data_IF_678746885746
#
_entry.id   IF_678746885746
#
_cell.length_a   1.000
_cell.length_b   1.000
_cell.length_c   1.000
_cell.angle_alpha   90.00
_cell.angle_beta   90.00
_cell.angle_gamma   90.00
#
_symmetry.space_group_name_H-M   'P 1'
#
loop_
_entity.id
_entity.type
_entity.pdbx_description
1 polymer ?
#
# COMPACT_ATOMS: atom_id res chain seq x y z
N UNK A 1 77.41 21.98 -23.80
CA UNK A 1 76.65 20.32 -22.38
C UNK A 1 78.27 19.23 -21.83
N UNK A 2 77.76 19.83 -21.39
CA UNK A 2 78.69 18.15 -20.50
C UNK A 2 78.60 17.09 -20.40
N UNK A 3 78.87 15.74 -21.01
CA UNK A 3 78.57 14.57 -21.03
C UNK A 3 78.42 13.77 -19.58
N UNK A 4 79.03 14.58 -18.59
CA UNK A 4 78.23 14.28 -17.45
C UNK A 4 76.65 14.45 -16.92
N UNK A 5 76.09 15.41 -17.48
CA UNK A 5 74.55 16.12 -17.21
C UNK A 5 73.74 14.41 -17.89
N UNK A 6 74.31 14.06 -19.39
CA UNK A 6 73.54 12.93 -20.01
C UNK A 6 73.94 11.77 -18.94
N UNK A 7 74.89 11.14 -18.67
CA UNK A 7 74.96 10.25 -17.48
C UNK A 7 73.86 10.17 -16.12
N UNK A 8 73.33 11.64 -15.75
CA UNK A 8 72.35 11.36 -14.91
C UNK A 8 71.10 10.56 -14.93
N UNK A 9 70.69 10.37 -16.38
CA UNK A 9 69.53 9.69 -16.87
C UNK A 9 69.95 8.18 -16.67
N UNK A 10 70.66 7.94 -16.66
CA UNK A 10 71.42 6.25 -16.72
C UNK A 10 71.07 5.96 -14.98
N UNK A 11 71.75 6.80 -14.20
CA UNK A 11 71.26 6.47 -12.70
C UNK A 11 70.24 6.70 -11.82
N UNK A 12 69.19 7.20 -12.72
CA UNK A 12 67.98 7.12 -12.52
C UNK A 12 67.10 5.87 -12.31
N UNK A 13 67.10 5.26 -11.43
CA UNK A 13 66.87 3.66 -11.39
C UNK A 13 65.50 3.87 -11.72
N UNK A 14 64.68 3.29 -12.59
CA UNK A 14 63.61 3.13 -12.91
C UNK A 14 62.64 2.09 -12.10
N UNK A 15 61.98 2.72 -11.20
CA UNK A 15 61.39 1.65 -10.01
C UNK A 15 60.10 1.90 -10.70
N UNK A 16 60.22 0.35 -11.45
CA UNK A 16 58.69 -0.21 -11.79
C UNK A 16 57.62 -0.01 -10.92
N UNK A 17 56.84 0.80 -10.80
CA UNK A 17 55.35 0.78 -9.70
C UNK A 17 55.02 -0.66 -9.38
N UNK A 18 54.63 -1.26 -8.59
CA UNK A 18 53.86 -2.35 -8.01
C UNK A 18 52.53 -2.61 -8.72
N UNK A 19 51.91 -3.40 -9.45
CA UNK A 19 50.90 -3.38 -10.30
C UNK A 19 49.65 -3.16 -8.67
N UNK A 20 48.87 -2.37 -8.88
CA UNK A 20 47.61 -1.98 -7.95
C UNK A 20 46.80 -3.71 -8.00
N UNK A 21 46.88 -4.17 -7.00
CA UNK A 21 45.40 -5.19 -6.88
C UNK A 21 44.42 -4.41 -7.00
N UNK A 22 43.45 -5.04 -8.18
CA UNK A 22 42.22 -4.75 -8.19
C UNK A 22 40.92 -5.44 -8.41
N UNK A 23 40.06 -5.51 -7.99
CA UNK A 23 38.93 -6.44 -8.14
C UNK A 23 37.66 -5.50 -9.22
N UNK A 24 37.44 -5.88 -10.56
CA UNK A 24 36.02 -4.59 -10.88
C UNK A 24 34.95 -6.06 -11.00
N UNK A 25 33.55 -5.97 -10.55
CA UNK A 25 33.07 -6.58 -10.79
C UNK A 25 31.38 -6.03 -11.59
N UNK A 26 31.35 -6.80 -13.14
CA UNK A 26 30.48 -6.06 -14.04
C UNK A 26 28.88 -6.83 -14.15
N UNK A 27 27.66 -5.80 -13.79
CA UNK A 27 26.85 -6.57 -14.08
C UNK A 27 25.75 -5.72 -14.64
N UNK A 28 24.78 -6.50 -15.86
CA UNK A 28 23.83 -5.99 -16.75
C UNK A 28 24.65 -4.57 -17.94
N UNK A 29 25.82 -5.16 -18.35
CA UNK A 29 26.66 -4.03 -18.67
C UNK A 29 26.70 -4.02 -20.21
N UNK A 30 26.49 -3.45 -21.11
CA UNK A 30 26.25 -3.20 -22.43
C UNK A 30 27.21 -2.34 -23.36
N UNK A 31 28.64 -3.06 -23.41
CA UNK A 31 29.65 -2.61 -23.96
C UNK A 31 29.57 -2.01 -25.46
N UNK A 32 30.16 -0.82 -26.05
CA UNK A 32 30.04 -0.38 -27.82
C UNK A 32 31.58 -0.48 -27.47
N UNK A 33 32.79 -1.52 -28.26
CA UNK A 33 33.73 -1.36 -28.56
C UNK A 33 34.11 -0.79 -29.76
N UNK A 34 35.18 0.58 -30.21
CA UNK A 34 35.29 1.06 -30.58
C UNK A 34 36.88 1.29 -30.99
N UNK A 35 37.48 0.67 -32.09
CA UNK A 35 39.35 0.43 -32.31
C UNK A 35 40.17 1.68 -32.62
N UNK A 36 40.46 2.19 -31.42
CA UNK A 36 41.05 3.16 -31.91
C UNK A 36 42.16 3.39 -32.03
N UNK A 37 43.21 2.21 -33.35
CA UNK A 37 44.38 1.57 -34.21
C UNK A 37 43.72 2.73 -34.88
N UNK A 38 45.34 3.43 -35.37
CA UNK A 38 45.54 4.15 -36.42
C UNK A 38 45.37 3.07 -38.21
N UNK A 39 44.74 3.52 -38.94
CA UNK A 39 44.72 2.33 -39.99
C UNK A 39 46.33 2.43 -40.76
N UNK A 40 46.59 1.03 -40.57
CA UNK A 40 47.83 0.41 -40.87
C UNK A 40 47.67 0.59 -42.65
N UNK A 41 46.89 0.52 -43.87
CA UNK A 41 46.98 0.60 -44.89
C UNK A 41 45.94 1.75 -44.87
N UNK A 42 45.91 2.51 -46.05
CA UNK A 42 44.79 3.35 -46.80
C UNK A 42 44.10 2.90 -47.38
N UNK A 43 44.13 1.60 -47.72
CA UNK A 43 43.04 1.10 -48.59
C UNK A 43 42.57 0.35 -48.39
N UNK A 44 42.58 -0.36 -46.42
CA UNK A 44 41.55 -1.23 -45.82
C UNK A 44 40.06 -0.73 -45.42
N UNK A 45 39.26 -1.39 -45.48
CA UNK A 45 38.36 -1.07 -44.50
C UNK A 45 38.49 -1.03 -42.68
N UNK A 46 38.25 0.07 -42.37
CA UNK A 46 38.41 0.53 -41.10
C UNK A 46 38.36 -0.77 -39.91
N UNK A 47 38.35 -0.75 -38.71
CA UNK A 47 38.13 -1.48 -37.98
C UNK A 47 36.57 -1.69 -38.04
N UNK A 48 35.87 -2.83 -37.73
CA UNK A 48 34.29 -2.55 -37.39
C UNK A 48 34.05 -2.57 -35.74
N UNK A 49 33.28 -2.27 -34.84
CA UNK A 49 33.11 -2.24 -33.18
C UNK A 49 32.55 -3.21 -33.41
N UNK A 50 32.17 -3.34 -32.33
CA UNK A 50 32.22 -5.03 -31.25
C UNK A 50 31.20 -4.52 -30.11
N UNK A 51 30.24 -5.16 -30.29
CA UNK A 51 28.97 -4.96 -29.34
C UNK A 51 29.47 -6.22 -28.12
N UNK A 52 29.30 -6.12 -27.08
CA UNK A 52 29.47 -7.06 -25.91
C UNK A 52 28.29 -6.56 -24.87
N UNK A 53 27.48 -7.82 -24.81
CA UNK A 53 26.19 -7.54 -23.59
C UNK A 53 27.09 -8.37 -22.40
N UNK A 54 27.16 -8.06 -21.03
CA UNK A 54 27.85 -8.82 -19.84
C UNK A 54 26.59 -8.88 -19.04
N UNK A 55 26.36 -9.92 -18.92
CA UNK A 55 25.45 -10.51 -17.50
C UNK A 55 25.84 -9.78 -16.71
N UNK A 56 26.55 -10.70 -15.83
CA UNK A 56 27.61 -10.74 -14.76
C UNK A 56 28.95 -11.38 -15.45
N UNK A 57 30.16 -10.46 -14.66
CA UNK A 57 31.98 -10.57 -15.08
C UNK A 57 31.93 -10.17 -13.88
N UNK A 58 33.06 -11.07 -13.24
CA UNK A 58 34.31 -10.53 -12.12
C UNK A 58 36.00 -10.55 -12.87
N UNK A 59 36.55 -9.46 -12.55
CA UNK A 59 38.20 -9.11 -13.48
C UNK A 59 38.35 -8.70 -11.47
N UNK A 60 39.53 -9.61 -12.14
CA UNK A 60 40.72 -9.54 -10.79
C UNK A 60 41.86 -9.17 -11.45
N UNK A 61 43.05 -7.65 -10.94
CA UNK A 61 44.10 -7.83 -11.21
C UNK A 61 44.54 -8.01 -9.58
N UNK A 62 45.93 -9.51 -10.08
CA UNK A 62 46.38 -9.32 -8.56
C UNK A 62 47.82 -8.81 -8.94
N UNK A 63 48.10 -8.84 -7.42
CA UNK A 63 49.96 -8.55 -7.32
C UNK A 63 50.71 -8.46 -8.52
N UNK A 64 51.15 -9.37 -9.26
CA UNK A 64 51.79 -9.70 -10.74
C UNK A 64 51.41 -9.03 -11.38
N UNK A 65 50.32 -8.28 -11.58
CA UNK A 65 50.09 -7.25 -12.77
C UNK A 65 48.47 -8.45 -13.60
N UNK A 66 48.39 -10.05 -13.54
CA UNK A 66 48.05 -9.91 -14.61
C UNK A 66 46.39 -10.20 -14.13
N UNK A 67 45.81 -10.28 -15.15
CA UNK A 67 43.99 -9.71 -15.04
C UNK A 67 43.64 -11.44 -15.51
N UNK A 68 42.76 -12.02 -14.33
CA UNK A 68 41.34 -13.05 -14.24
C UNK A 68 40.55 -12.47 -14.89
N UNK A 69 40.45 -13.35 -15.60
CA UNK A 69 38.79 -12.80 -15.96
C UNK A 69 37.93 -14.03 -15.64
N UNK A 70 36.80 -14.29 -14.81
CA UNK A 70 36.46 -15.52 -13.68
C UNK A 70 34.71 -14.71 -14.07
N UNK A 71 33.65 -15.55 -14.34
CA UNK A 71 32.60 -16.35 -14.10
C UNK A 71 31.94 -15.88 -12.22
N UNK A 72 31.12 -14.93 -12.43
CA UNK A 72 30.99 -14.60 -11.03
C UNK A 72 29.87 -16.33 -10.50
N UNK A 73 31.00 -16.78 -9.46
CA UNK A 73 30.47 -17.38 -8.36
C UNK A 73 29.18 -17.29 -7.37
N UNK A 74 28.33 -17.45 -7.99
CA UNK A 74 27.36 -17.34 -7.12
C UNK A 74 26.84 -18.45 -6.42
N UNK A 75 27.28 -17.92 -5.13
CA UNK A 75 27.23 -18.68 -4.19
C UNK A 75 25.79 -18.47 -3.63
N UNK A 76 25.45 -19.94 -4.45
CA UNK A 76 24.26 -20.49 -4.67
C UNK A 76 23.29 -20.61 -2.95
N UNK A 77 24.41 -21.43 -1.80
CA UNK A 77 24.12 -21.22 -0.69
C UNK A 77 23.81 -20.42 0.15
N UNK A 78 24.24 -19.10 -0.09
CA UNK A 78 23.73 -17.88 0.83
C UNK A 78 22.49 -17.26 -0.59
N UNK A 79 22.39 -17.11 -1.42
CA UNK A 79 21.03 -16.37 -2.33
C UNK A 79 19.94 -17.37 -1.66
N UNK A 80 19.76 -18.76 -1.56
CA UNK A 80 18.81 -19.77 -1.13
C UNK A 80 17.70 -19.36 0.52
N UNK A 81 19.36 -19.33 1.23
CA UNK A 81 19.17 -18.80 2.37
C UNK A 81 18.32 -17.18 2.84
N UNK A 82 19.18 -16.57 1.78
CA UNK A 82 18.59 -14.91 1.78
C UNK A 82 16.92 -15.09 1.58
N UNK A 83 17.25 -15.17 0.45
CA UNK A 83 15.40 -15.87 -0.26
C UNK A 83 14.29 -16.51 0.55
N UNK A 84 14.77 -17.77 0.84
CA UNK A 84 13.95 -18.40 2.08
C UNK A 84 13.42 -17.57 3.15
N UNK A 85 14.22 -16.62 3.68
CA UNK A 85 14.04 -15.88 4.91
C UNK A 85 12.97 -14.92 4.58
N UNK A 86 13.11 -14.71 3.44
CA UNK A 86 12.45 -13.43 2.81
C UNK A 86 10.61 -13.98 2.30
N UNK A 87 10.65 -15.00 1.78
CA UNK A 87 9.36 -15.68 1.65
C UNK A 87 8.82 -16.38 2.72
N UNK A 88 9.53 -16.25 3.71
CA UNK A 88 8.73 -16.56 5.30
C UNK A 88 8.36 -15.08 5.87
N UNK A 89 9.11 -14.31 5.58
CA UNK A 89 8.81 -13.45 6.08
C UNK A 89 7.27 -12.33 5.37
N UNK A 90 7.57 -12.86 3.96
CA UNK A 90 6.52 -12.23 2.87
C UNK A 90 5.01 -13.45 3.17
N UNK A 91 5.44 -14.49 3.66
CA UNK A 91 4.31 -15.70 3.75
C UNK A 91 3.64 -15.24 5.35
N UNK A 92 4.23 -14.59 6.38
CA UNK A 92 3.61 -14.37 7.85
C UNK A 92 2.73 -12.91 7.41
N UNK A 93 3.21 -12.28 6.46
CA UNK A 93 2.58 -10.91 6.50
C UNK A 93 1.65 -11.29 6.02
N UNK A 94 1.11 -12.33 4.48
CA UNK A 94 0.08 -12.48 3.86
C UNK A 94 -1.08 -13.28 4.89
N UNK A 95 -0.59 -14.08 5.68
CA UNK A 95 -1.19 -14.66 6.72
C UNK A 95 -2.14 -13.75 7.32
N UNK A 96 -1.32 -12.96 8.24
CA UNK A 96 -1.92 -11.58 8.85
C UNK A 96 -2.76 -10.88 7.95
N UNK A 97 -2.46 -10.00 7.25
CA UNK A 97 -3.64 -9.23 6.43
C UNK A 97 -4.86 -9.98 5.91
N UNK A 98 -4.20 -11.26 5.51
CA UNK A 98 -5.61 -12.76 5.58
C UNK A 98 -7.01 -12.56 6.52
N UNK A 99 -6.34 -12.70 7.76
CA UNK A 99 -7.26 -12.91 8.77
C UNK A 99 -7.56 -11.18 9.18
N UNK A 100 -6.84 -10.04 8.89
CA UNK A 100 -7.58 -8.43 9.21
C UNK A 100 -8.30 -8.65 8.37
N UNK A 101 -8.71 -8.81 6.64
CA UNK A 101 -9.44 -8.75 5.70
C UNK A 101 -10.93 -9.68 6.31
N UNK A 102 -10.70 -10.44 7.03
CA UNK A 102 -11.56 -11.83 7.44
C UNK A 102 -12.37 -10.90 8.68
N UNK A 103 -11.67 -10.58 9.32
CA UNK A 103 -12.46 -9.79 10.41
C UNK A 103 -12.84 -8.53 10.24
N UNK A 104 -12.41 -7.51 9.10
CA UNK A 104 -13.29 -6.81 8.42
C UNK A 104 -14.37 -6.85 7.74
N UNK A 105 -14.33 -7.96 6.99
CA UNK A 105 -15.77 -8.65 6.25
C UNK A 105 -16.23 -8.94 7.50
N UNK A 106 -15.96 -9.34 8.52
CA UNK A 106 -17.41 -9.71 9.87
C UNK A 106 -17.74 -8.81 10.08
N UNK A 107 -16.79 -7.48 10.71
CA UNK A 107 -16.97 -5.92 10.87
C UNK A 107 -18.78 -5.82 9.93
N UNK A 108 -18.26 -5.73 8.54
CA UNK A 108 -19.21 -5.00 7.77
C UNK A 108 -20.20 -5.67 7.36
N UNK A 109 -20.13 -6.99 7.65
CA UNK A 109 -21.64 -7.62 7.78
C UNK A 109 -22.61 -7.46 9.15
N UNK A 110 -22.10 -7.04 10.23
CA UNK A 110 -22.73 -6.38 12.01
C UNK A 110 -23.42 -5.15 11.44
N UNK A 111 -22.24 -4.36 10.67
CA UNK A 111 -22.92 -2.63 10.67
C UNK A 111 -24.19 -2.66 9.28
N UNK A 112 -23.85 -3.91 8.75
CA UNK A 112 -25.00 -3.53 7.91
C UNK A 112 -26.17 -4.40 7.99
N UNK A 113 -25.85 -5.39 8.98
CA UNK A 113 -27.15 -5.85 9.93
C UNK A 113 -27.91 -4.61 11.24
N UNK A 114 -26.90 -4.05 11.57
CA UNK A 114 -27.25 -2.88 12.53
C UNK A 114 -27.82 -1.50 12.23
N UNK A 115 -27.38 -1.33 10.45
CA UNK A 115 -28.01 -0.39 9.77
C UNK A 115 -29.37 -0.26 9.11
N UNK A 116 -29.54 -1.45 9.01
CA UNK A 116 -30.97 -2.22 8.35
C UNK A 116 -31.94 -2.26 9.63
N UNK A 117 -31.17 -3.01 11.07
CA UNK A 117 -31.82 -2.74 11.80
C UNK A 117 -32.44 -1.17 13.01
N UNK A 118 -31.74 -0.61 12.41
CA UNK A 118 -31.75 1.45 12.63
C UNK A 118 -32.57 1.90 11.73
N UNK A 119 -32.75 1.48 10.74
CA UNK A 119 -33.78 1.64 9.55
C UNK A 119 -35.04 1.29 10.08
N UNK A 120 -35.32 0.03 10.55
CA UNK A 120 -36.30 -0.49 11.02
C UNK A 120 -37.51 -0.02 12.05
N UNK A 121 -36.44 0.37 12.79
CA UNK A 121 -36.64 1.06 14.08
C UNK A 121 -37.17 2.43 14.08
N UNK A 122 -36.29 2.80 12.85
CA UNK A 122 -36.38 4.72 12.73
C UNK A 122 -38.59 4.92 12.07
N UNK A 123 -38.76 3.51 11.08
CA UNK A 123 -39.94 3.60 10.29
C UNK A 123 -40.66 3.10 11.55
N UNK A 124 -40.78 2.21 12.61
CA UNK A 124 -41.95 1.97 13.78
C UNK A 124 -41.94 3.08 14.45
N UNK A 125 -40.68 3.81 15.13
CA UNK A 125 -40.81 5.07 15.65
C UNK A 125 -41.66 6.14 14.97
N UNK A 126 -41.65 5.99 13.78
CA UNK A 126 -42.80 7.18 13.18
C UNK A 126 -43.94 6.47 12.89
N UNK A 127 -44.21 5.80 12.53
CA UNK A 127 -46.00 4.94 12.68
C UNK A 127 -45.95 4.50 14.02
N UNK A 128 -45.05 4.71 15.30
CA UNK A 128 -45.97 4.84 16.75
C UNK A 128 -46.39 6.08 17.18
N UNK A 129 -45.28 7.24 16.45
CA UNK A 129 -45.62 8.77 17.10
C UNK A 129 -47.01 8.92 16.07
N UNK A 130 -46.91 8.47 15.07
CA UNK A 130 -48.84 8.60 14.24
C UNK A 130 -50.02 8.41 15.22
N UNK A 131 -50.01 7.09 15.18
CA UNK A 131 -50.87 6.17 16.06
C UNK A 131 -50.71 7.05 17.50
N UNK A 132 -49.68 7.71 18.35
CA UNK A 132 -49.93 8.26 19.59
C UNK A 132 -50.95 9.75 19.31
N UNK A 133 -50.23 10.38 18.11
CA UNK A 133 -51.30 11.44 17.82
C UNK A 133 -52.46 11.17 17.45
N UNK A 134 -52.94 9.79 16.87
CA UNK A 134 -54.39 10.24 16.71
C UNK A 134 -55.20 9.69 17.98
N UNK A 135 -54.24 8.84 19.24
CA UNK A 135 -55.07 8.73 19.96
C UNK A 135 -55.24 9.61 20.82
N UNK A 136 -54.37 10.66 21.20
CA UNK A 136 -53.85 12.07 22.09
C UNK A 136 -55.50 12.79 20.94
N UNK A 137 -55.48 13.10 19.81
CA UNK A 137 -56.85 13.70 18.97
C UNK A 137 -58.64 13.22 19.68
N UNK A 138 -58.48 11.76 19.74
CA UNK A 138 -59.56 10.81 20.28
C UNK A 138 -59.70 11.21 21.53
N UNK A 139 -58.72 10.90 22.42
CA UNK A 139 -58.78 10.95 23.74
C UNK A 139 -59.38 12.97 23.95
N UNK A 140 -59.18 13.26 23.13
CA UNK A 140 -59.49 15.36 23.46
C UNK A 140 -61.04 15.60 22.93
N UNK A 141 -61.26 14.26 21.57
CA UNK A 141 -62.44 14.43 21.10
C UNK A 141 -63.55 13.86 22.30
N UNK A 142 -62.76 12.71 22.95
CA UNK A 142 -64.09 11.90 23.85
C UNK A 142 -64.35 13.09 25.07
N UNK A 143 -63.40 13.68 25.53
CA UNK A 143 -63.42 14.92 26.82
C UNK A 143 -64.35 15.92 26.13
N UNK A 144 -64.46 16.33 25.15
CA UNK A 144 -65.15 17.35 24.34
C UNK A 144 -66.43 16.94 24.71
N UNK A 145 -66.97 15.82 24.26
CA UNK A 145 -68.10 14.94 24.59
C UNK A 145 -68.81 14.39 26.15
N UNK A 146 -67.76 14.55 26.63
CA UNK A 146 -68.20 14.01 27.76
C UNK A 146 -69.04 15.98 28.54
N UNK A 147 -67.57 16.62 28.15
CA UNK A 147 -68.26 17.98 28.80
C UNK A 147 -69.96 18.57 28.13
N UNK A 148 -69.99 18.50 26.63
CA UNK A 148 -71.42 18.52 25.95
C UNK A 148 -72.25 17.51 27.10
N UNK A 149 -72.39 16.46 27.27
CA UNK A 149 -72.97 15.59 27.84
C UNK A 149 -73.21 15.81 29.14
N UNK A 150 -72.53 16.44 29.89
CA UNK A 150 -72.47 16.96 31.25
C UNK A 150 -73.12 17.90 31.39
N UNK A 151 -72.86 19.27 30.32
CA UNK A 151 -74.00 20.30 30.36
C UNK A 151 -75.34 20.17 29.77
N UNK A 152 -75.63 18.87 29.29
CA UNK A 152 -77.09 18.61 28.32
C UNK A 152 -77.61 18.34 30.03
N UNK A 153 -76.82 17.31 30.83
CA UNK A 153 -77.70 17.00 31.78
C UNK A 153 -77.68 17.86 33.05
N UNK A 154 -76.88 18.95 33.06
CA UNK A 154 -76.87 19.93 33.92
C UNK A 154 -78.70 20.51 33.73
N UNK A 155 -78.78 20.92 31.92
CA UNK A 155 -79.93 21.49 32.01
C UNK A 155 -81.10 20.66 31.73
N UNK A 156 -81.53 19.65 31.72
CA UNK A 156 -82.44 18.90 31.72
C UNK A 156 -83.08 18.34 33.35
N UNK A 157 -81.62 18.20 34.07
CA UNK A 157 -82.14 17.90 35.60
C UNK A 157 -82.75 19.22 36.30
N UNK A 158 -83.02 20.44 36.15
CA UNK A 158 -83.55 21.47 36.90
C UNK A 158 -85.23 21.18 36.93
N UNK A 159 -85.78 20.63 35.62
CA UNK A 159 -87.06 19.93 35.84
C UNK A 159 -87.38 19.46 36.76
N UNK A 160 -87.33 18.40 37.21
CA UNK A 160 -87.63 17.27 38.15
C UNK A 160 -88.53 17.46 39.34
N UNK A 161 -88.20 19.21 39.87
CA UNK A 161 -88.40 20.09 41.04
C UNK A 161 -89.78 20.86 41.21
N UNK A 162 -90.50 20.69 40.31
CA UNK A 162 -91.39 21.49 40.37
C UNK A 162 -93.19 20.81 39.72
N UNK A 163 -92.85 19.62 39.90
CA UNK A 163 -93.95 18.85 39.57
C UNK A 163 -94.65 17.95 40.74
N UNK A 164 -94.84 18.02 42.08
CA UNK A 164 -95.77 17.84 42.44
C UNK A 164 -96.64 18.90 43.85
N UNK A 165 -97.32 18.98 43.76
CA UNK A 165 -98.56 19.87 45.21
C UNK A 165 -99.10 21.12 45.00
N UNK A 166 -99.79 21.77 43.79
CA UNK A 166 -100.69 22.78 43.97
C UNK A 166 -102.26 22.08 44.74
N UNK A 167 -101.76 22.87 46.02
CA UNK A 167 -103.55 22.49 47.08
C UNK A 167 -104.57 23.58 46.41
#
# INVERSE_FOLDING_TARGET
>A
MSVVTGLADFFEDEIYPIPLPMVVSLKNIALHLNEDRPPTNITSPGPIPIDLNITELFIKRNEDGVFHIEPMKINKENENASISNEVESLRSIVQELQLENKDLRRHMETFEQVSKENMDLHRYKEEYESMRHALIMAESKVTEMDEKYTKLLAFISPECSQCDGNR
#
